data_IF_189096302382
#
_entry.id   IF_189096302382
#
_cell.length_a   1.000
_cell.length_b   1.000
_cell.length_c   1.000
_cell.angle_alpha   90.00
_cell.angle_beta   90.00
_cell.angle_gamma   90.00
#
_symmetry.space_group_name_H-M   'P 1'
#
loop_
_entity.id
_entity.type
_entity.pdbx_description
1 polymer ?
#
# COMPACT_ATOMS: atom_id res chain seq x y z
N UNK A 1 18.58 4.74 -11.34
CA UNK A 1 17.37 4.93 -11.22
C UNK A 1 17.03 5.91 -12.02
N UNK A 2 15.89 5.82 -12.47
CA UNK A 2 15.01 7.39 -12.87
C UNK A 2 14.33 8.27 -11.43
N UNK A 3 14.68 9.66 -11.21
CA UNK A 3 14.20 9.80 -10.77
C UNK A 3 12.85 10.56 -11.09
N UNK A 4 11.92 10.21 -9.80
CA UNK A 4 10.53 10.49 -9.53
C UNK A 4 10.05 11.27 -8.91
N UNK A 5 9.48 12.58 -9.57
CA UNK A 5 8.86 13.93 -8.68
C UNK A 5 8.03 13.26 -8.32
N UNK A 6 7.61 13.19 -6.89
CA UNK A 6 6.40 12.33 -6.46
C UNK A 6 6.32 12.87 -5.24
N UNK A 7 5.03 12.86 -4.26
CA UNK A 7 5.19 13.19 -2.82
C UNK A 7 5.21 11.86 -2.19
N UNK A 8 5.72 11.51 -0.92
CA UNK A 8 5.41 10.21 0.06
C UNK A 8 4.16 10.46 0.42
N UNK A 9 3.71 8.98 0.25
CA UNK A 9 1.94 8.75 0.93
C UNK A 9 1.74 9.51 1.93
N UNK A 10 2.55 9.22 3.14
CA UNK A 10 2.19 9.93 4.42
C UNK A 10 2.00 11.17 4.23
N UNK A 11 2.71 11.92 3.36
CA UNK A 11 2.31 13.22 3.19
C UNK A 11 1.78 13.52 2.43
N UNK A 12 1.17 12.89 1.34
CA UNK A 12 0.40 13.12 0.60
C UNK A 12 -1.38 12.93 1.19
N UNK A 13 -1.12 11.90 1.52
CA UNK A 13 -2.75 10.90 2.17
C UNK A 13 -3.64 12.49 2.30
N UNK A 14 -3.06 12.94 2.71
CA UNK A 14 -4.43 14.01 3.13
C UNK A 14 -5.04 15.29 2.17
N UNK A 15 -4.50 15.28 1.23
CA UNK A 15 -4.41 15.98 0.38
C UNK A 15 -5.19 15.90 -0.85
N UNK A 16 -5.27 14.65 -1.16
CA UNK A 16 -5.48 13.63 -2.63
C UNK A 16 -7.38 13.87 -2.24
N UNK A 17 -8.09 14.02 -3.40
CA UNK A 17 -9.25 13.70 -3.78
C UNK A 17 -9.87 12.55 -3.68
N UNK A 18 -10.89 12.10 -3.54
CA UNK A 18 -11.91 11.01 -3.61
C UNK A 18 -11.41 9.76 -4.32
N UNK A 19 -11.60 10.54 -5.58
CA UNK A 19 -10.60 9.55 -6.90
C UNK A 19 -9.31 8.98 -7.00
N UNK A 20 -8.63 10.20 -6.79
CA UNK A 20 -6.78 9.93 -6.81
C UNK A 20 -6.34 9.03 -5.60
N UNK A 21 -7.42 9.21 -4.50
CA UNK A 21 -7.21 8.39 -3.48
C UNK A 21 -7.36 6.79 -3.45
N UNK A 22 -8.59 6.87 -4.52
CA UNK A 22 -8.85 5.13 -4.30
C UNK A 22 -8.00 4.52 -5.51
N UNK A 23 -7.40 5.84 -6.68
CA UNK A 23 -6.69 5.06 -7.24
C UNK A 23 -5.39 4.87 -6.81
N UNK A 24 -4.58 5.40 -5.74
CA UNK A 24 -3.50 5.05 -5.39
C UNK A 24 -3.97 4.01 -4.09
N UNK A 25 -4.82 3.97 -3.62
CA UNK A 25 -4.72 2.46 -3.21
C UNK A 25 -5.01 1.53 -4.20
N UNK A 26 -5.49 1.30 -5.18
CA UNK A 26 -5.71 0.41 -6.11
C UNK A 26 -3.87 0.12 -6.27
N UNK A 27 -2.98 1.17 -7.20
CA UNK A 27 -2.30 0.89 -7.24
C UNK A 27 -0.81 0.23 -6.57
N UNK A 28 -1.25 0.93 -5.23
CA UNK A 28 -0.41 0.13 -3.63
C UNK A 28 -0.68 -0.99 -3.59
N UNK A 29 -1.66 -1.94 -3.83
CA UNK A 29 -2.66 -2.71 -3.91
C UNK A 29 -2.09 -3.94 -5.12
N UNK A 30 -1.95 -3.84 -5.80
CA UNK A 30 -1.58 -4.01 -7.19
C UNK A 30 0.33 -4.34 -7.35
N UNK A 31 1.01 -3.37 -7.27
CA UNK A 31 2.51 -3.27 -6.92
C UNK A 31 2.58 -4.37 -5.75
N UNK A 32 1.88 -4.37 -4.47
CA UNK A 32 2.84 -5.34 -3.14
C UNK A 32 1.82 -6.99 -4.04
N UNK A 33 1.14 -6.70 -4.40
CA UNK A 33 0.30 -8.66 -5.21
C UNK A 33 1.74 -8.85 -5.86
N UNK A 34 2.02 -7.86 -6.76
CA UNK A 34 3.42 -8.33 -8.13
C UNK A 34 4.49 -8.61 -7.42
N UNK A 35 4.84 -7.82 -6.38
CA UNK A 35 6.21 -7.95 -5.92
C UNK A 35 5.91 -9.39 -4.83
N UNK A 36 4.97 -9.52 -4.25
CA UNK A 36 4.14 -10.72 -4.10
C UNK A 36 4.47 -12.16 -4.54
N UNK A 37 3.99 -11.95 -5.74
CA UNK A 37 3.86 -13.54 -7.20
C UNK A 37 5.56 -13.39 -7.34
N UNK A 38 6.31 -12.03 -7.78
CA UNK A 38 7.65 -11.97 -8.14
C UNK A 38 8.60 -13.32 -6.74
N UNK A 39 8.24 -13.01 -5.93
CA UNK A 39 8.61 -13.72 -4.51
C UNK A 39 9.86 -12.52 -4.31
N UNK A 40 9.48 -11.21 -4.36
CA UNK A 40 10.36 -10.21 -3.72
C UNK A 40 9.77 -9.44 -2.48
N UNK A 41 10.85 -9.54 -1.62
CA UNK A 41 10.30 -8.90 -0.11
C UNK A 41 10.83 -7.77 0.07
N UNK A 42 10.23 -6.40 -0.40
CA UNK A 42 11.00 -5.41 -0.16
C UNK A 42 10.94 -4.69 1.30
N UNK A 43 10.78 -5.50 2.01
CA UNK A 43 10.50 -4.91 3.84
C UNK A 43 10.10 -3.23 4.57
N UNK A 44 10.24 -2.55 3.36
CA UNK A 44 9.81 -1.02 4.41
C UNK A 44 8.34 -0.68 3.79
N UNK A 45 7.47 -1.35 3.77
CA UNK A 45 6.17 -0.99 3.35
C UNK A 45 5.15 -0.33 4.78
N UNK A 46 5.67 -0.46 5.69
CA UNK A 46 4.58 -0.23 6.95
C UNK A 46 4.78 0.77 7.53
N UNK A 47 4.95 2.07 6.97
CA UNK A 47 5.38 3.23 6.85
C UNK A 47 5.04 4.54 5.75
N UNK A 48 4.35 4.01 4.98
CA UNK A 48 4.10 4.83 3.87
C UNK A 48 4.64 5.66 2.65
N UNK A 49 6.30 5.93 3.60
CA UNK A 49 7.16 6.67 2.51
C UNK A 49 8.12 6.02 1.50
N UNK A 50 8.04 4.75 1.55
CA UNK A 50 8.64 4.29 0.12
C UNK A 50 7.37 4.29 -1.40
N UNK A 51 6.49 5.18 -1.01
CA UNK A 51 4.94 4.95 -2.15
C UNK A 51 5.46 6.72 -2.41
N UNK A 52 5.76 6.70 -3.86
CA UNK A 52 5.82 8.31 -4.43
C UNK A 52 4.33 8.32 -5.11
N UNK A 53 3.48 9.61 -4.82
CA UNK A 53 2.56 9.34 -5.59
C UNK A 53 2.99 10.87 -6.54
N UNK A 54 3.26 10.71 -7.52
CA UNK A 54 3.20 11.55 -8.76
C UNK A 54 1.35 11.43 -9.40
N UNK A 55 1.13 12.91 -10.22
CA UNK A 55 0.62 13.17 -10.61
C UNK A 55 -0.62 12.06 -11.50
N UNK A 56 -0.09 11.17 -12.13
CA UNK A 56 0.20 9.90 -13.06
C UNK A 56 -0.23 8.63 -12.52
N UNK A 57 0.36 7.97 -11.71
CA UNK A 57 0.42 7.04 -10.93
C UNK A 57 1.40 7.31 -9.56
N UNK A 58 0.82 5.98 -8.80
CA UNK A 58 1.96 5.48 -7.88
C UNK A 58 2.91 4.49 -7.84
N UNK A 59 4.29 4.72 -7.34
CA UNK A 59 5.33 4.17 -7.40
C UNK A 59 5.89 3.79 -5.89
N UNK A 60 6.56 2.57 -6.24
CA UNK A 60 7.33 1.93 -4.96
C UNK A 60 8.80 2.31 -5.15
N UNK A 61 9.58 2.89 -3.89
CA UNK A 61 11.09 3.12 -4.38
C UNK A 61 11.67 2.35 -3.46
N UNK A 62 12.84 2.64 -3.15
CA UNK A 62 13.90 2.60 -1.99
C UNK A 62 14.11 0.39 -2.37
N UNK A 63 14.53 -0.14 -3.10
CA UNK A 63 14.75 -1.64 -2.64
C UNK A 63 16.25 -2.27 -2.08
N UNK A 64 16.94 -0.89 -1.33
CA UNK A 64 18.45 -1.48 -1.05
C UNK A 64 18.03 -2.25 -0.09
N UNK A 65 17.06 -2.87 0.83
CA UNK A 65 16.46 -3.66 1.56
C UNK A 65 15.95 -4.79 0.53
N UNK A 66 15.33 -4.60 -0.37
CA UNK A 66 14.74 -6.10 -1.30
C UNK A 66 15.41 -7.43 -1.01
N UNK A 67 14.48 -8.38 -1.35
CA UNK A 67 15.50 -9.38 -1.84
C UNK A 67 14.05 -10.72 -1.99
N UNK A 68 15.15 -11.81 -2.38
CA UNK A 68 13.94 -12.79 -2.85
C UNK A 68 13.89 -13.85 -2.18
N UNK A 69 12.43 -14.20 -1.75
CA UNK A 69 12.21 -14.99 -0.99
C UNK A 69 10.64 -15.74 -1.32
N UNK A 70 10.96 -17.40 -1.09
CA UNK A 70 10.00 -17.79 -1.83
C UNK A 70 8.67 -17.71 -1.44
N UNK A 71 8.22 -16.42 -0.21
CA UNK A 71 6.93 -16.25 0.03
C UNK A 71 7.47 -15.26 1.32
N UNK A 72 6.73 -13.94 0.22
CA UNK A 72 6.67 -12.23 0.76
C UNK A 72 5.28 -12.29 1.22
N UNK A 73 5.20 -11.38 1.81
CA UNK A 73 4.15 -10.68 2.65
C UNK A 73 3.95 -9.14 2.25
N UNK A 74 4.55 -8.66 1.49
CA UNK A 74 4.00 -7.26 1.20
C UNK A 74 2.59 -6.42 0.80
N UNK A 75 2.08 -7.79 -0.05
CA UNK A 75 0.53 -7.58 0.08
C UNK A 75 -0.20 -7.39 1.71
N UNK A 76 0.06 -7.99 2.73
CA UNK A 76 -0.39 -7.93 3.79
C UNK A 76 -0.11 -6.77 4.43
N UNK A 77 0.88 -6.73 4.22
CA UNK A 77 1.86 -5.34 4.72
C UNK A 77 0.85 -4.19 4.30
N UNK A 78 0.75 -4.12 3.11
CA UNK A 78 -0.02 -3.09 2.70
C UNK A 78 -1.54 -2.98 2.94
N UNK A 79 -1.93 -4.09 3.28
CA UNK A 79 -3.43 -3.93 3.69
C UNK A 79 -3.41 -3.61 5.18
N UNK A 80 -2.42 -4.00 6.03
CA UNK A 80 -2.07 -2.95 7.36
C UNK A 80 -2.03 -1.93 7.20
N UNK A 81 -0.62 -1.32 6.21
CA UNK A 81 -1.15 0.06 6.46
C UNK A 81 -2.41 1.26 5.79
N UNK A 82 -3.13 0.33 4.97
CA UNK A 82 -4.10 0.79 4.23
C UNK A 82 -5.08 0.89 4.94
N UNK A 83 -5.28 -0.45 5.55
CA UNK A 83 -7.33 -0.62 6.34
C UNK A 83 -6.98 -0.91 7.96
N UNK A 84 -5.43 -0.89 8.54
CA UNK A 84 -5.16 -1.59 9.66
C UNK A 84 -5.68 -0.02 10.90
N UNK A 85 -4.79 0.43 11.68
CA UNK A 85 -5.41 2.05 12.68
C UNK A 85 -4.18 2.93 12.52
N UNK A 86 -3.12 2.86 11.67
CA UNK A 86 -2.30 4.54 11.36
C UNK A 86 -3.05 4.85 11.09
N UNK A 87 -2.46 6.44 10.73
CA UNK A 87 -3.07 7.66 10.60
C UNK A 87 -3.15 7.50 8.60
N UNK A 88 -2.69 6.77 7.91
CA UNK A 88 -3.10 6.85 6.70
C UNK A 88 -4.50 5.61 6.53
N UNK A 89 -4.34 4.44 7.32
CA UNK A 89 -5.46 3.68 7.23
C UNK A 89 -6.63 4.59 8.11
N UNK A 90 -6.53 5.59 8.74
CA UNK A 90 -8.02 6.44 9.03
C UNK A 90 -8.30 7.29 8.17
N UNK A 91 -7.37 7.88 7.62
CA UNK A 91 -7.52 9.12 6.25
C UNK A 91 -8.23 8.37 5.35
N UNK A 92 -7.52 7.11 4.93
CA UNK A 92 -8.73 6.42 3.78
C UNK A 92 -9.23 5.88 4.53
N UNK A 93 -9.83 5.62 5.53
CA UNK A 93 -11.46 4.44 5.76
C UNK A 93 -12.38 6.39 6.03
N UNK A 94 -12.35 7.15 6.44
CA UNK A 94 -12.96 8.68 6.06
C UNK A 94 -12.80 8.79 4.74
N UNK A 95 -11.80 9.54 3.99
CA UNK A 95 -12.35 9.96 2.93
C UNK A 95 -12.84 8.95 1.91
N UNK A 96 -12.62 7.36 1.98
CA UNK A 96 -13.65 6.67 1.05
C UNK A 96 -14.98 5.89 1.64
N UNK A 97 -15.17 6.55 2.77
CA UNK A 97 -16.07 6.13 3.38
C UNK A 97 -16.41 4.56 3.54
N UNK A 98 -15.26 4.17 4.03
CA UNK A 98 -15.51 2.84 4.21
C UNK A 98 -16.02 1.79 5.43
N UNK A 99 -16.62 1.44 5.50
CA UNK A 99 -17.40 0.72 6.83
C UNK A 99 -16.47 -0.10 7.51
N UNK A 100 -17.13 -0.15 9.13
CA UNK A 100 -16.84 -1.37 9.41
C UNK A 100 -16.54 -2.68 9.07
N UNK A 101 -17.61 -3.43 8.39
CA UNK A 101 -17.80 -4.59 8.09
C UNK A 101 -16.59 -4.60 6.49
N UNK A 102 -16.63 -3.59 5.74
CA UNK A 102 -15.68 -3.99 4.61
C UNK A 102 -13.89 -3.71 5.13
N UNK A 103 -13.97 -3.12 5.98
CA UNK A 103 -12.40 -2.94 6.78
C UNK A 103 -12.08 -4.67 7.72
N UNK A 104 -13.28 -5.48 8.21
CA UNK A 104 -13.04 -6.90 8.40
C UNK A 104 -12.81 -7.40 7.56
N UNK A 105 -13.65 -7.15 6.32
CA UNK A 105 -13.47 -8.18 5.25
C UNK A 105 -12.54 -8.36 4.65
N UNK A 106 -11.22 -7.35 4.45
CA UNK A 106 -10.39 -6.95 3.89
C UNK A 106 -9.53 -7.83 4.20
N UNK A 107 -9.21 -7.04 6.18
CA UNK A 107 -8.68 -7.68 7.04
C UNK A 107 -8.38 -9.37 6.92
N UNK A 108 -10.13 -9.93 7.02
CA UNK A 108 -9.83 -11.47 7.13
C UNK A 108 -9.51 -12.06 5.41
N UNK A 109 -9.88 -11.24 4.71
CA UNK A 109 -8.73 -12.17 2.93
C UNK A 109 -7.92 -11.91 3.59
N UNK A 110 -6.81 -10.68 3.62
CA UNK A 110 -5.54 -11.03 3.87
C UNK A 110 -4.89 -11.73 4.74
N UNK A 111 -5.48 -12.12 5.97
CA UNK A 111 -5.18 -13.22 6.99
C UNK A 111 -5.28 -14.34 5.73
N UNK A 112 -6.45 -15.05 4.85
CA UNK A 112 -6.46 -16.10 4.67
C UNK A 112 -5.62 -15.76 3.39
N UNK A 113 -4.70 -15.11 2.61
CA UNK A 113 -4.10 -14.80 1.75
C UNK A 113 -2.59 -14.91 2.28
N UNK A 114 -2.42 -14.96 3.21
CA UNK A 114 -0.95 -15.01 4.01
C UNK A 114 -0.78 -16.38 4.45
N UNK A 115 -1.26 -16.81 4.19
CA UNK A 115 -1.56 -18.48 4.31
C UNK A 115 -1.29 -19.23 2.80
N UNK A 116 -1.21 -19.02 1.91
CA UNK A 116 -0.94 -19.36 0.54
C UNK A 116 0.63 -19.42 0.88
#
# INVERSE_FOLDING_TARGET
MEFIDGEELKSAVDKLDKDRLLKVVEDILKITLKLDILGIEHKEIQGGRHFLITNKKTYIIDFDKAKEKKTTKNFTGAIALLFGEGRIAKTIRENLNIGIDEIKFIREFAKKYKKL
#
